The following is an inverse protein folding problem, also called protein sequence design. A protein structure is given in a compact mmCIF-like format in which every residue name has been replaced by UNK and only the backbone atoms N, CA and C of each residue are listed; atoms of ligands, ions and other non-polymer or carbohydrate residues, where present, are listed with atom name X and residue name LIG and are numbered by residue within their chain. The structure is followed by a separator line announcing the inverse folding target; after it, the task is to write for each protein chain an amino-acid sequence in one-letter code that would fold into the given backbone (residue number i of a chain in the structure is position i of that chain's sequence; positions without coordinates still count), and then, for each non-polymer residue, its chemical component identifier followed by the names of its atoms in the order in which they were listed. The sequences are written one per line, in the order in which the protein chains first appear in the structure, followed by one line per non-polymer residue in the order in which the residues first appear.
data_IF_141059658765
#
_entry.id   IF_141059658765
#
_cell.length_a   1.000
_cell.length_b   1.000
_cell.length_c   1.000
_cell.angle_alpha   90.00
_cell.angle_beta   90.00
_cell.angle_gamma   90.00
#
_symmetry.space_group_name_H-M   'P 1'
#
loop_
_entity.id
_entity.type
_entity.pdbx_description
1 polymer ?
#
# COMPACT_ATOMS: atom_id res chain seq x y z
N UNK A 1 22.53 31.03 9.51
CA UNK A 1 23.08 29.35 8.15
C UNK A 1 22.38 28.44 8.07
N UNK A 2 21.15 28.03 8.85
CA UNK A 2 19.93 27.03 8.44
C UNK A 2 19.09 27.65 7.11
N UNK A 3 19.02 29.00 6.94
CA UNK A 3 18.31 29.45 6.12
C UNK A 3 19.09 29.43 4.53
N UNK A 4 20.93 29.72 4.42
CA UNK A 4 20.93 28.90 2.94
C UNK A 4 20.84 27.92 2.71
N UNK A 5 20.74 26.41 3.57
CA UNK A 5 21.19 25.35 2.91
C UNK A 5 19.43 24.70 2.74
N UNK A 6 18.87 24.80 2.98
CA UNK A 6 17.20 25.09 2.66
C UNK A 6 16.78 25.46 1.54
N UNK A 7 17.39 26.86 1.19
CA UNK A 7 17.05 27.45 0.46
C UNK A 7 17.72 26.94 -1.09
N UNK A 8 18.88 26.22 -0.78
CA UNK A 8 19.68 25.82 -2.10
C UNK A 8 19.33 24.51 -2.33
N UNK A 9 18.93 24.16 -1.46
CA UNK A 9 18.25 22.56 -1.72
C UNK A 9 16.66 22.68 -2.12
N UNK A 10 16.46 23.80 -2.25
CA UNK A 10 15.43 23.90 -3.40
C UNK A 10 15.35 24.64 -4.23
N UNK A 11 16.07 25.51 -4.91
CA UNK A 11 16.72 25.90 -6.03
C UNK A 11 17.47 24.76 -6.63
N UNK A 12 18.12 24.02 -5.89
CA UNK A 12 19.36 22.74 -6.76
C UNK A 12 18.77 21.76 -6.25
N UNK A 13 18.02 20.96 -6.23
CA UNK A 13 17.51 19.51 -5.64
C UNK A 13 18.48 18.82 -6.21
N UNK A 14 18.77 18.82 -7.80
CA UNK A 14 19.89 17.71 -8.19
C UNK A 14 21.12 17.68 -7.54
N UNK A 15 21.28 19.05 -7.61
CA UNK A 15 22.67 19.66 -7.42
C UNK A 15 23.11 18.90 -5.77
N UNK A 16 22.19 19.20 -5.08
CA UNK A 16 22.22 19.10 -3.51
C UNK A 16 21.98 17.38 -3.04
N UNK A 17 21.58 16.68 -4.04
CA UNK A 17 21.42 14.96 -3.52
C UNK A 17 22.60 14.25 -4.17
N UNK A 18 22.88 14.84 -5.50
CA UNK A 18 24.12 14.46 -5.59
C UNK A 18 25.33 14.79 -4.36
N UNK A 19 25.65 15.76 -3.95
CA UNK A 19 26.54 15.99 -3.25
C UNK A 19 26.09 15.45 -2.07
N UNK A 20 25.25 15.31 -1.45
CA UNK A 20 24.94 14.51 -0.13
C UNK A 20 25.44 12.77 -0.28
N UNK A 21 24.79 11.96 -2.02
CA UNK A 21 25.24 10.97 -1.94
C UNK A 21 26.97 10.68 -2.58
N UNK A 22 27.52 11.85 -2.90
CA UNK A 22 29.09 11.68 -2.90
C UNK A 22 29.58 11.54 -1.51
N UNK A 23 28.93 11.94 -0.36
CA UNK A 23 29.51 12.25 1.01
C UNK A 23 29.02 10.47 1.98
N UNK A 24 28.09 9.71 1.36
CA UNK A 24 27.52 8.45 1.32
C UNK A 24 26.19 8.66 2.47
N UNK A 25 25.50 10.15 2.31
CA UNK A 25 24.32 10.20 3.34
C UNK A 25 23.63 10.75 2.54
N UNK A 26 22.39 10.35 2.85
CA UNK A 26 21.00 10.79 2.42
C UNK A 26 20.86 12.34 2.88
N UNK A 27 19.79 13.44 2.08
CA UNK A 27 19.44 14.62 2.49
C UNK A 27 18.80 14.76 3.79
N UNK A 28 18.45 13.80 4.07
CA UNK A 28 17.83 13.38 5.87
C UNK A 28 18.76 12.50 6.49
N UNK A 29 19.83 12.48 6.57
CA UNK A 29 21.09 11.92 7.06
C UNK A 29 20.52 10.22 7.46
N UNK A 30 20.17 9.91 6.70
CA UNK A 30 20.51 7.96 6.45
C UNK A 30 20.74 7.72 5.82
N UNK A 31 21.10 6.04 5.81
CA UNK A 31 22.01 5.54 4.92
C UNK A 31 20.99 5.11 4.02
N UNK A 32 21.60 4.90 2.24
CA UNK A 32 20.99 4.02 1.57
C UNK A 32 19.89 3.12 1.59
N UNK A 33 20.44 2.28 2.45
CA UNK A 33 19.32 1.32 2.59
C UNK A 33 18.75 1.38 3.80
N UNK A 34 18.49 2.55 4.36
CA UNK A 34 17.52 2.41 5.78
C UNK A 34 16.27 3.33 5.59
N UNK A 35 15.10 2.82 5.65
CA UNK A 35 14.23 3.12 6.07
C UNK A 35 13.70 4.38 6.70
N UNK A 36 12.59 5.29 6.76
CA UNK A 36 11.96 5.90 7.78
C UNK A 36 11.42 4.73 8.95
N UNK A 37 10.85 5.14 10.13
CA UNK A 37 10.19 4.67 10.70
C UNK A 37 9.40 4.56 10.76
N UNK A 38 8.23 3.70 11.07
CA UNK A 38 7.02 2.89 10.62
C UNK A 38 6.07 2.49 11.78
N UNK A 39 4.90 3.51 11.52
CA UNK A 39 4.47 3.22 12.71
C UNK A 39 2.71 2.94 12.63
N UNK A 40 1.82 1.87 13.20
CA UNK A 40 0.53 1.41 13.03
C UNK A 40 -0.41 1.18 13.53
N UNK A 41 -1.09 2.11 13.23
CA UNK A 41 -1.96 2.05 14.62
C UNK A 41 -3.95 1.95 14.02
N UNK A 42 -4.63 1.13 14.55
CA UNK A 42 -5.94 0.99 14.16
C UNK A 42 -6.82 1.77 15.63
N UNK A 43 -7.93 2.31 14.46
CA UNK A 43 -8.64 2.87 15.04
C UNK A 43 -10.24 1.89 15.71
N UNK A 44 -10.81 2.46 16.73
CA UNK A 44 -12.13 1.83 16.91
C UNK A 44 -12.96 1.96 16.19
N UNK A 45 -13.03 2.23 15.19
CA UNK A 45 -14.26 2.61 13.93
C UNK A 45 -13.40 1.48 12.93
N UNK A 46 -12.70 0.71 13.22
CA UNK A 46 -12.01 -0.27 12.00
C UNK A 46 -10.99 0.46 11.07
N UNK A 47 -10.37 1.33 10.97
CA UNK A 47 -9.59 1.94 10.27
C UNK A 47 -8.24 1.70 10.43
N UNK A 48 -7.53 1.92 9.66
CA UNK A 48 -5.97 2.16 10.04
C UNK A 48 -5.03 3.25 9.78
N UNK A 49 -4.53 3.61 10.59
CA UNK A 49 -3.31 5.24 10.32
C UNK A 49 -2.16 4.53 10.22
N UNK A 50 -1.56 4.56 8.80
CA UNK A 50 -0.42 4.28 8.47
C UNK A 50 0.61 5.22 8.87
N UNK A 51 2.04 5.46 9.95
CA UNK A 51 3.14 6.88 9.53
C UNK A 51 4.41 6.15 8.87
N UNK A 52 4.80 6.46 7.75
CA UNK A 52 5.85 6.21 7.18
C UNK A 52 7.23 7.47 7.11
N UNK A 53 7.68 7.98 8.52
CA UNK A 53 8.12 9.22 8.83
C UNK A 53 7.25 10.38 8.77
N UNK A 54 7.34 11.63 7.61
CA UNK A 54 6.41 12.27 8.01
C UNK A 54 4.85 11.73 6.63
N UNK A 55 4.99 10.78 5.56
CA UNK A 55 3.81 10.43 5.10
C UNK A 55 3.05 9.57 5.76
N UNK A 56 1.72 10.22 5.73
CA UNK A 56 0.93 9.76 6.89
C UNK A 56 -0.61 9.32 5.49
N UNK A 57 -1.20 8.23 6.09
CA UNK A 57 -2.20 7.29 5.23
C UNK A 57 -3.32 6.74 6.20
N UNK A 58 -4.76 6.75 5.48
CA UNK A 58 -5.95 6.84 6.79
C UNK A 58 -6.47 5.45 5.55
N UNK A 59 -6.22 4.03 5.99
CA UNK A 59 -6.94 3.15 5.31
C UNK A 59 -8.43 2.86 6.18
N UNK A 60 -9.65 2.71 5.49
CA UNK A 60 -10.83 2.39 5.63
C UNK A 60 -11.62 1.16 4.78
N UNK A 61 -12.08 0.58 5.21
CA UNK A 61 -13.26 -0.56 4.57
C UNK A 61 -14.39 0.05 4.63
N UNK A 62 -15.06 0.14 3.57
CA UNK A 62 -16.73 0.06 3.73
C UNK A 62 -17.19 -1.34 3.17
N UNK A 63 -18.06 -1.78 4.21
CA UNK A 63 -19.08 -3.25 3.28
C UNK A 63 -20.19 -2.65 2.86
N UNK A 64 -20.68 -3.24 1.72
CA UNK A 64 -21.86 -2.97 1.23
C UNK A 64 -22.40 -4.34 0.87
N UNK A 65 -23.70 -4.58 0.79
CA UNK A 65 -24.35 -6.03 0.04
C UNK A 65 -25.12 -5.52 -1.48
N UNK A 66 -24.59 -6.22 -2.06
CA UNK A 66 -25.07 -5.84 -3.73
C UNK A 66 -24.77 -7.37 -4.23
N UNK A 67 -26.03 -6.83 -5.45
CA UNK A 67 -26.08 -8.02 -6.82
C UNK A 67 -24.53 -8.07 -7.42
N UNK A 68 -24.35 -9.70 -7.37
CA UNK A 68 -22.57 -9.83 -8.62
C UNK A 68 -23.04 -9.37 -10.00
N UNK A 69 -21.98 -8.75 -10.29
CA UNK A 69 -21.61 -8.69 -12.16
C UNK A 69 -22.08 -10.30 -12.60
N UNK A 70 -22.95 -10.02 -13.88
CA UNK A 70 -23.81 -10.96 -14.71
C UNK A 70 -22.80 -11.95 -15.33
N UNK A 71 -21.40 -11.65 -15.16
CA UNK A 71 -20.55 -12.37 -16.04
C UNK A 71 -19.71 -13.36 -15.22
N UNK A 72 -19.65 -12.87 -13.58
CA UNK A 72 -19.65 -13.56 -12.37
C UNK A 72 -20.49 -13.50 -11.53
N UNK A 73 -21.54 -13.94 -11.64
CA UNK A 73 -22.13 -14.37 -10.79
C UNK A 73 -22.11 -14.93 -8.82
N UNK A 74 -20.75 -15.47 -8.92
CA UNK A 74 -20.12 -16.30 -7.85
C UNK A 74 -18.89 -15.76 -7.38
N UNK A 75 -18.93 -14.47 -7.65
CA UNK A 75 -17.66 -13.83 -6.98
C UNK A 75 -18.51 -12.23 -6.20
N UNK A 76 -17.92 -12.21 -5.27
CA UNK A 76 -17.82 -10.16 -4.88
C UNK A 76 -17.20 -9.41 -5.86
N UNK A 77 -17.10 -7.97 -5.69
CA UNK A 77 -16.37 -6.47 -6.35
C UNK A 77 -16.09 -6.02 -4.86
N UNK A 78 -14.27 -5.82 -5.52
CA UNK A 78 -13.71 -4.74 -4.53
C UNK A 78 -13.55 -3.93 -5.51
N UNK A 79 -12.92 -2.45 -4.56
CA UNK A 79 -12.84 -1.70 -5.56
C UNK A 79 -11.90 -0.47 -4.33
N UNK A 80 -10.61 0.08 -4.72
CA UNK A 80 -9.92 0.89 -4.51
C UNK A 80 -10.23 2.28 -4.56
N UNK A 81 -10.31 3.44 -3.66
CA UNK A 81 -10.87 4.65 -3.35
C UNK A 81 -9.53 5.17 -2.90
N UNK A 82 -9.02 6.01 -3.91
CA UNK A 82 -7.76 6.77 -2.68
C UNK A 82 -8.29 8.18 -3.29
N UNK A 83 -7.52 9.16 -1.85
CA UNK A 83 -8.18 10.29 -2.15
C UNK A 83 -6.74 10.88 -1.02
N UNK A 84 -5.95 11.78 -2.22
CA UNK A 84 -5.05 13.40 -1.73
C UNK A 84 -5.52 14.17 -1.35
N UNK A 85 -5.14 15.54 -0.92
CA UNK A 85 -5.14 16.57 -0.38
C UNK A 85 -4.73 17.50 -1.65
N UNK A 86 -4.49 16.80 -2.82
CA UNK A 86 -3.56 17.74 -3.91
C UNK A 86 -3.83 17.50 -5.07
N UNK A 87 -3.33 15.60 -5.27
CA UNK A 87 -3.37 15.66 -6.61
C UNK A 87 -4.02 14.16 -7.05
N UNK A 88 -4.89 14.77 -7.95
CA UNK A 88 -6.21 13.48 -8.50
C UNK A 88 -5.39 12.80 -9.56
N UNK A 89 -4.33 12.42 -10.12
CA UNK A 89 -4.37 11.82 -11.44
C UNK A 89 -3.09 10.59 -10.78
N UNK A 90 -2.01 11.42 -9.74
CA UNK A 90 -1.30 10.31 -8.67
C UNK A 90 -2.57 9.35 -8.30
N UNK A 91 -3.40 9.67 -7.76
CA UNK A 91 -4.56 9.14 -6.63
C UNK A 91 -4.95 8.24 -7.41
N UNK A 92 -5.41 8.66 -8.77
CA UNK A 92 -6.33 7.76 -9.66
C UNK A 92 -4.99 6.35 -9.69
N UNK A 93 -3.83 6.61 -10.96
CA UNK A 93 -2.82 5.77 -10.91
C UNK A 93 -2.87 5.08 -9.54
N UNK A 94 -2.47 5.32 -8.54
CA UNK A 94 -2.22 4.58 -7.41
C UNK A 94 -3.74 3.62 -6.73
N UNK A 95 -4.80 4.18 -6.80
CA UNK A 95 -5.86 3.73 -7.18
C UNK A 95 -5.93 2.05 -8.06
N UNK A 96 -5.82 2.26 -9.09
CA UNK A 96 -5.85 1.45 -10.02
C UNK A 96 -4.62 0.68 -10.05
N UNK A 97 -3.31 0.91 -9.46
CA UNK A 97 -2.88 -0.14 -9.10
C UNK A 97 -3.05 -1.01 -8.02
N UNK A 98 -3.42 -0.27 -6.55
CA UNK A 98 -4.04 -1.10 -5.64
C UNK A 98 -5.25 -2.29 -5.62
N UNK A 99 -5.94 -1.82 -6.39
CA UNK A 99 -7.00 -3.06 -7.34
C UNK A 99 -6.44 -3.48 -7.72
N UNK A 100 -5.43 -3.41 -8.97
CA UNK A 100 -4.67 -4.29 -9.62
C UNK A 100 -4.14 -5.47 -8.76
N UNK A 101 -3.55 -4.72 -7.30
CA UNK A 101 -2.32 -5.64 -6.89
C UNK A 101 -3.02 -6.69 -6.14
N UNK A 102 -4.26 -6.13 -5.28
CA UNK A 102 -4.77 -7.00 -4.83
C UNK A 102 -6.01 -7.91 -5.07
N UNK A 103 -6.14 -7.70 -6.65
CA UNK A 103 -6.80 -9.00 -7.34
C UNK A 103 -5.77 -10.10 -8.01
N UNK A 104 -4.40 -9.08 -8.14
CA UNK A 104 -3.43 -9.85 -9.11
C UNK A 104 -2.66 -11.30 -8.19
N UNK A 105 -2.37 -10.85 -7.18
CA UNK A 105 -1.86 -11.31 -6.11
C UNK A 105 -2.57 -12.40 -5.30
N UNK A 106 -3.86 -12.25 -5.57
CA UNK A 106 -5.14 -13.54 -4.96
C UNK A 106 -4.85 -13.53 -3.28
N UNK A 107 -4.78 -12.04 -2.40
CA UNK A 107 -4.72 -11.62 -1.42
C UNK A 107 -5.82 -12.12 -1.01
N UNK A 108 -7.37 -11.76 -1.71
CA UNK A 108 -8.84 -12.09 -1.56
C UNK A 108 -9.12 -12.77 -2.77
N UNK A 109 -9.91 -13.89 -2.36
CA UNK A 109 -10.50 -14.61 -3.22
C UNK A 109 -11.77 -14.23 -3.19
N UNK A 110 -12.51 -13.25 -4.71
CA UNK A 110 -13.52 -12.77 -4.81
C UNK A 110 -14.83 -13.78 -4.42
N UNK A 111 -14.71 -15.48 -4.68
CA UNK A 111 -15.63 -16.02 -4.56
C UNK A 111 -16.28 -15.99 -2.91
N UNK A 112 -15.13 -15.90 -1.59
CA UNK A 112 -15.28 -15.66 -0.61
C UNK A 112 -16.27 -14.54 -0.01
N UNK A 113 -16.49 -13.60 -1.16
CA UNK A 113 -17.44 -12.98 -1.15
C UNK A 113 -18.82 -12.89 -1.34
N UNK A 114 -18.68 -14.30 -2.06
CA UNK A 114 -20.04 -14.23 -2.47
C UNK A 114 -21.00 -14.83 -1.21
N UNK A 115 -21.93 -14.36 -1.09
CA UNK A 115 -23.23 -14.78 -0.39
C UNK A 115 -24.16 -15.54 -0.96
N UNK A 116 -25.20 -15.76 -1.93
CA UNK A 116 -25.95 -16.14 -2.64
C UNK A 116 -25.77 -15.97 -4.25
N UNK A 117 -25.02 -17.23 -4.87
CA UNK A 117 -24.94 -17.14 -6.10
C UNK A 117 -26.02 -16.12 -7.27
N UNK A 118 -25.71 -15.56 -7.99
CA UNK A 118 -26.15 -14.41 -8.88
C UNK A 118 -26.88 -12.99 -7.93
N UNK A 119 -27.20 -13.38 -6.94
CA UNK A 119 -28.34 -12.42 -6.04
C UNK A 119 -27.66 -11.71 -4.93
N UNK A 120 -26.65 -11.88 -4.48
CA UNK A 120 -26.08 -11.42 -3.41
C UNK A 120 -24.55 -11.83 -3.00
N UNK A 121 -23.79 -10.70 -2.87
CA UNK A 121 -22.66 -10.76 -2.75
C UNK A 121 -21.88 -9.45 -2.02
N UNK A 122 -20.68 -9.59 -1.31
CA UNK A 122 -20.16 -8.42 -0.50
C UNK A 122 -19.53 -7.59 -1.45
N UNK A 123 -19.77 -6.28 -1.63
CA UNK A 123 -18.64 -5.37 -2.17
C UNK A 123 -18.06 -4.48 -1.22
N UNK A 124 -17.07 -4.52 -1.56
CA UNK A 124 -15.56 -4.05 -0.26
C UNK A 124 -15.35 -2.72 -1.50
N UNK A 125 -15.02 -1.30 -0.54
CA UNK A 125 -14.95 -0.15 -1.27
C UNK A 125 -13.38 -0.11 -0.39
N UNK A 126 -12.14 -0.50 -0.26
CA UNK A 126 -11.51 0.13 0.15
C UNK A 126 -11.16 2.07 0.00
N UNK A 127 -11.41 3.07 1.13
CA UNK A 127 -10.98 4.21 0.89
C UNK A 127 -9.38 4.16 1.41
N UNK A 128 -8.53 4.85 0.75
CA UNK A 128 -7.64 5.38 1.77
C UNK A 128 -7.36 7.01 1.32
N UNK A 129 -7.01 7.83 2.24
CA UNK A 129 -6.77 9.17 2.36
C UNK A 129 -5.42 9.41 2.95
N UNK A 130 -4.98 10.12 1.95
CA UNK A 130 -3.45 10.57 2.47
C UNK A 130 -3.73 11.66 3.33
N UNK A 131 -3.32 11.75 4.53
CA UNK A 131 -3.34 13.28 5.82
C UNK A 131 -1.89 14.00 5.31
N UNK A 132 -0.75 13.37 4.84
CA UNK A 132 0.31 13.92 4.73
C UNK A 132 0.95 13.02 3.74
N UNK A 133 1.71 13.60 2.51
CA UNK A 133 2.44 12.86 1.35
C UNK A 133 3.73 13.51 1.41
N UNK A 134 4.71 12.72 1.87
CA UNK A 134 6.21 13.47 1.83
C UNK A 134 6.96 12.09 0.84
N UNK A 135 6.39 11.51 -0.22
CA UNK A 135 6.78 10.69 -0.82
C UNK A 135 7.19 9.08 -0.56
N UNK A 136 6.76 8.27 -1.39
CA UNK A 136 6.64 7.04 -1.00
C UNK A 136 5.26 6.36 -0.69
N UNK A 137 4.42 7.18 -1.34
CA UNK A 137 3.10 6.81 -1.41
C UNK A 137 2.47 5.62 -1.69
N UNK A 138 3.24 4.70 -2.45
CA UNK A 138 2.69 3.30 -2.42
C UNK A 138 2.76 2.02 -1.40
N UNK A 139 3.96 2.15 -0.13
CA UNK A 139 4.35 1.49 0.52
C UNK A 139 3.55 1.95 1.53
N UNK A 140 3.41 3.27 1.75
CA UNK A 140 2.26 3.64 2.83
C UNK A 140 0.96 3.14 2.63
N UNK A 141 0.49 3.16 1.74
CA UNK A 141 -0.95 3.14 1.14
C UNK A 141 -1.02 1.53 1.11
N UNK A 142 0.02 0.97 0.78
CA UNK A 142 -0.13 -0.83 0.44
C UNK A 142 -0.55 -1.36 2.30
N UNK A 143 0.27 -0.78 3.05
CA UNK A 143 0.79 -1.46 4.29
C UNK A 143 -0.82 -0.75 5.01
N UNK A 144 -1.09 0.40 4.95
CA UNK A 144 -2.58 0.47 5.84
C UNK A 144 -3.43 0.14 4.85
N UNK A 145 -3.44 -0.49 3.73
CA UNK A 145 -4.35 -1.20 3.41
C UNK A 145 -4.45 -2.80 3.67
N UNK A 146 -3.12 -3.56 3.84
CA UNK A 146 -3.00 -4.67 4.33
C UNK A 146 -3.57 -4.71 5.56
N UNK A 147 -3.07 -4.08 6.79
CA UNK A 147 -3.53 -3.85 7.97
C UNK A 147 -4.58 -3.40 8.35
N UNK A 148 -5.57 -2.87 7.66
CA UNK A 148 -6.75 -2.48 7.77
C UNK A 148 -7.52 -3.71 7.07
N UNK A 149 -7.36 -4.66 6.11
CA UNK A 149 -7.82 -5.98 5.80
C UNK A 149 -7.48 -7.23 6.83
N UNK A 150 -6.55 -7.02 7.61
CA UNK A 150 -6.33 -8.43 8.16
C UNK A 150 -6.72 -8.14 9.46
N UNK A 151 -7.68 -6.92 9.72
CA UNK A 151 -8.39 -6.82 11.20
C UNK A 151 -9.19 -6.70 11.10
N UNK A 152 -10.48 -6.81 9.48
CA UNK A 152 -11.21 -6.60 9.59
C UNK A 152 -12.21 -7.46 9.68
N UNK A 153 -13.33 -7.30 10.42
CA UNK A 153 -14.64 -7.81 10.55
C UNK A 153 -15.53 -7.91 9.50
N UNK A 154 -15.80 -8.83 8.86
CA UNK A 154 -17.74 -9.04 8.25
C UNK A 154 -18.89 -9.27 9.00
N UNK A 155 -19.82 -8.49 9.31
CA UNK A 155 -20.83 -8.77 10.59
C UNK A 155 -21.70 -10.03 9.99
N UNK A 156 -22.30 -11.14 10.53
CA UNK A 156 -22.92 -11.96 9.99
C UNK A 156 -23.88 -11.06 9.38
N UNK A 157 -24.69 -12.31 8.45
CA UNK A 157 -25.68 -11.97 7.28
C UNK A 157 -26.74 -13.12 7.72
N UNK A 158 -28.47 -12.77 7.99
CA UNK A 158 -28.92 -14.08 7.83
C UNK A 158 -29.89 -13.71 6.04
N UNK A 159 -29.81 -14.75 5.75
CA UNK A 159 -30.43 -15.07 4.33
C UNK A 159 -32.10 -15.64 4.97
N UNK A 160 -33.31 -14.63 4.56
CA UNK A 160 -34.49 -14.85 4.55
C UNK A 160 -35.05 -15.99 3.33
N UNK A 161 -36.10 -16.76 3.68
CA UNK A 161 -36.54 -17.64 2.64
C UNK A 161 -36.62 -17.22 0.96
N UNK A 162 -37.12 -15.56 1.59
CA UNK A 162 -36.99 -15.14 0.24
C UNK A 162 -35.83 -14.53 -0.75
N UNK A 163 -34.87 -14.97 -0.10
CA UNK A 163 -33.57 -15.01 -0.53
C UNK A 163 -33.09 -13.06 -0.19
N UNK A 164 -33.80 -12.47 0.94
CA UNK A 164 -32.97 -11.52 1.20
C UNK A 164 -32.09 -11.13 2.04
N UNK A 165 -30.89 -11.09 1.52
CA UNK A 165 -29.98 -11.08 3.10
C UNK A 165 -30.08 -9.42 3.56
N UNK A 166 -29.65 -10.09 5.12
CA UNK A 166 -30.22 -9.13 5.91
C UNK A 166 -28.79 -9.28 7.05
N UNK A 167 -28.54 -7.89 7.62
CA UNK A 167 -27.53 -8.22 8.49
C UNK A 167 -28.60 -9.14 10.17
N UNK A 168 -27.36 -10.19 10.23
CA UNK A 168 -27.75 -10.55 11.11
C UNK A 168 -28.27 -9.69 12.40
N UNK A 169 -29.55 -10.22 13.54
CA UNK A 169 -29.93 -9.41 14.25
C UNK A 169 -28.49 -9.30 15.62
N UNK A 170 -28.04 -10.31 15.61
CA UNK A 170 -26.75 -10.66 16.88
C UNK A 170 -25.52 -10.25 16.30
N UNK A 171 -25.47 -8.65 16.07
CA UNK A 171 -24.15 -8.39 15.72
C UNK A 171 -22.83 -8.66 16.58
N UNK A 172 -23.12 -9.91 17.26
CA UNK A 172 -22.08 -10.47 18.31
C UNK A 172 -21.01 -11.28 17.03
N UNK A 173 -21.77 -11.74 16.22
CA UNK A 173 -21.29 -12.66 15.92
C UNK A 173 -20.72 -12.39 14.86
N UNK A 174 -19.04 -11.39 14.73
CA UNK A 174 -18.15 -10.92 13.88
C UNK A 174 -17.73 -11.80 13.36
N UNK A 175 -17.29 -12.30 11.58
CA UNK A 175 -16.54 -13.29 11.35
C UNK A 175 -15.10 -12.36 10.57
N UNK A 176 -13.90 -12.75 11.12
CA UNK A 176 -12.57 -12.14 10.49
C UNK A 176 -13.13 -12.06 8.69
N UNK A 177 -12.22 -11.53 8.06
CA UNK A 177 -12.74 -11.33 6.77
C UNK A 177 -11.65 -11.90 6.02
N UNK A 178 -11.95 -13.15 4.86
CA UNK A 178 -11.11 -14.03 5.07
C UNK A 178 -9.77 -13.71 3.62
N UNK A 179 -8.77 -12.90 4.66
CA UNK A 179 -7.74 -12.31 3.78
C UNK A 179 -6.63 -13.59 3.49
N UNK A 180 -6.13 -14.20 2.24
CA UNK A 180 -5.46 -15.37 2.17
C UNK A 180 -3.88 -14.78 2.16
N UNK A 181 -3.09 -13.86 1.54
CA UNK A 181 -2.23 -13.71 2.24
C UNK A 181 -2.23 -12.37 1.81
N UNK A 182 -0.90 -11.29 2.42
CA UNK A 182 -0.71 -10.23 2.92
C UNK A 182 0.34 -9.69 2.08
N UNK A 183 0.46 -8.74 1.03
CA UNK A 183 1.68 -8.32 0.73
C UNK A 183 2.20 -7.32 1.35
N UNK A 184 3.64 -7.02 1.47
CA UNK A 184 4.21 -5.90 1.76
C UNK A 184 4.93 -5.31 0.65
N UNK A 185 4.90 -3.86 0.31
CA UNK A 185 5.47 -3.61 -0.84
C UNK A 185 7.25 -3.10 -0.02
N UNK A 186 7.97 -2.80 -0.89
CA UNK A 186 9.75 -2.07 -0.73
C UNK A 186 9.40 -0.98 -1.60
N UNK A 187 9.56 -0.12 -1.32
CA UNK A 187 9.99 0.73 -2.95
C UNK A 187 11.32 1.37 -2.92
N UNK A 188 12.28 1.30 -4.18
CA UNK A 188 13.34 1.59 -4.28
C UNK A 188 13.58 2.73 -5.13
N UNK A 189 14.59 3.68 -5.16
CA UNK A 189 14.74 5.01 -6.22
C UNK A 189 16.14 4.63 -5.89
N UNK A 190 16.36 4.90 -7.76
CA UNK A 190 17.90 4.48 -8.50
C UNK A 190 18.24 6.06 -8.73
N UNK A 191 19.37 6.76 -8.31
CA UNK A 191 19.72 7.87 -8.29
C UNK A 191 21.10 7.59 -9.03
N UNK A 192 21.14 7.78 -10.70
CA UNK A 192 22.80 7.16 -11.25
C UNK A 192 23.18 5.77 -10.62
N UNK A 193 24.14 5.99 -10.58
CA UNK A 193 24.66 4.57 -9.94
C UNK A 193 24.05 4.16 -8.55
N UNK A 194 23.64 4.55 -7.85
CA UNK A 194 23.37 4.46 -6.09
C UNK A 194 21.52 4.09 -6.19
N UNK A 195 21.39 3.23 -5.35
CA UNK A 195 19.98 2.91 -4.82
C UNK A 195 19.38 3.08 -3.25
N UNK A 196 18.16 3.67 -3.41
CA UNK A 196 18.27 3.86 -1.93
C UNK A 196 16.53 3.50 -1.82
N UNK A 197 16.49 2.78 -0.49
CA UNK A 197 15.21 2.66 -0.28
C UNK A 197 14.46 3.89 0.35
N UNK A 198 13.08 3.56 0.29
CA UNK A 198 12.30 4.67 0.55
C UNK A 198 12.29 6.00 0.45
N UNK A 199 12.28 6.37 -1.06
CA UNK A 199 12.65 7.90 -0.98
C UNK A 199 11.16 8.81 -0.29
N UNK A 200 11.85 9.83 -0.59
CA UNK A 200 11.11 11.03 0.33
C UNK A 200 10.85 12.21 -1.13
N UNK A 201 9.39 12.90 -0.88
CA UNK A 201 9.24 13.50 -1.80
C UNK A 201 9.95 14.07 -2.98
N UNK A 202 11.25 14.83 -1.86
CA UNK A 202 12.34 15.74 -2.58
C UNK A 202 12.82 14.63 -3.41
N UNK A 203 13.66 13.26 -3.06
CA UNK A 203 14.07 12.55 -3.93
C UNK A 203 13.68 12.18 -4.60
N UNK A 204 11.91 11.39 -5.28
CA UNK A 204 11.62 11.19 -5.99
C UNK A 204 11.45 12.06 -7.32
N UNK A 205 11.89 13.93 -6.95
CA UNK A 205 11.78 14.40 -8.15
C UNK A 205 12.67 14.46 -8.79
N UNK A 206 14.07 13.88 -8.35
CA UNK A 206 15.17 13.64 -8.74
C UNK A 206 15.75 11.89 -9.17
N UNK A 207 15.06 11.24 -9.07
CA UNK A 207 15.14 9.84 -9.62
C UNK A 207 15.21 9.67 -10.90
N UNK A 208 16.11 8.87 -11.19
CA UNK A 208 15.85 8.49 -12.64
C UNK A 208 15.03 7.20 -13.11
N UNK A 209 15.29 6.33 -12.23
CA UNK A 209 13.85 5.36 -11.91
C UNK A 209 13.33 5.17 -10.18
N UNK A 210 11.70 4.82 -10.69
CA UNK A 210 11.91 4.13 -9.06
C UNK A 210 10.98 2.53 -9.22
N UNK A 211 10.84 2.13 -8.60
CA UNK A 211 10.38 0.58 -8.73
C UNK A 211 10.44 -0.22 -7.32
N UNK A 212 9.05 -0.68 -7.14
CA UNK A 212 8.52 -1.20 -6.02
C UNK A 212 8.25 -2.84 -6.17
N UNK A 213 9.08 -3.39 -4.87
CA UNK A 213 9.34 -4.74 -4.60
C UNK A 213 7.88 -5.83 -4.08
N UNK A 214 7.08 -6.70 -4.39
CA UNK A 214 6.15 -7.32 -3.24
C UNK A 214 6.82 -8.17 -2.86
N UNK A 215 6.62 -8.49 -1.90
CA UNK A 215 7.01 -9.37 -0.84
C UNK A 215 5.67 -10.01 0.03
N UNK A 216 5.33 -11.62 0.16
CA UNK A 216 4.61 -11.92 1.31
C UNK A 216 5.23 -11.86 2.41
N UNK A 217 4.00 -11.83 3.65
CA UNK A 217 3.83 -12.42 4.99
C UNK A 217 5.10 -13.39 5.30
N UNK A 218 4.88 -14.62 4.23
CA UNK A 218 5.84 -15.71 4.52
C UNK A 218 7.45 -14.99 3.76
N UNK A 219 7.63 -14.00 3.83
CA UNK A 219 8.87 -13.95 2.73
C UNK A 219 8.98 -14.26 1.39
N UNK A 220 7.72 -14.27 1.20
CA UNK A 220 8.38 -14.88 -0.69
C UNK A 220 8.02 -14.13 -2.02
N UNK A 221 8.78 -14.18 -3.04
CA UNK A 221 8.81 -12.62 -3.94
C UNK A 221 7.57 -13.15 -3.95
N UNK A 222 6.48 -11.60 -4.83
CA UNK A 222 4.83 -11.43 -4.86
C UNK A 222 5.37 -10.87 -6.02
N UNK A 223 6.04 -10.13 -6.65
CA UNK A 223 6.28 -9.28 -7.85
C UNK A 223 6.82 -8.03 -7.84
N UNK A 224 7.55 -7.45 -9.33
CA UNK A 224 7.99 -5.91 -9.52
C UNK A 224 6.76 -5.22 -10.22
N UNK A 225 6.87 -3.90 -9.54
CA UNK A 225 6.23 -3.11 -10.21
C UNK A 225 7.24 -1.48 -10.42
N UNK A 226 7.23 -1.59 -12.05
CA UNK A 226 7.95 -0.71 -12.33
C UNK A 226 7.62 0.63 -13.18
N UNK A 227 6.93 1.51 -12.44
CA UNK A 227 5.86 2.63 -13.18
C UNK A 227 7.12 3.11 -14.80
N UNK A 228 8.18 2.32 -15.31
CA UNK A 228 8.80 3.80 -15.55
C UNK A 228 10.27 4.09 -15.42
N UNK A 229 11.19 4.65 -16.50
CA UNK A 229 12.58 5.29 -15.88
C UNK A 229 13.47 4.21 -16.44
N UNK A 230 14.62 4.97 -16.11
CA UNK A 230 16.28 3.63 -16.55
C UNK A 230 15.80 2.37 -16.55
N UNK A 231 16.39 1.68 -17.27
CA UNK A 231 16.65 0.33 -17.16
C UNK A 231 17.34 0.32 -16.24
N UNK A 232 17.11 -1.41 -15.10
CA UNK A 232 17.44 -1.94 -13.77
C UNK A 232 18.46 -2.70 -14.15
N UNK A 233 19.65 -3.19 -13.79
CA UNK A 233 20.23 -4.00 -13.66
C UNK A 233 20.33 -5.58 -13.03
N UNK A 234 20.41 -6.54 -13.59
CA UNK A 234 19.21 -7.64 -13.03
C UNK A 234 19.91 -8.03 -11.35
N UNK A 235 21.39 -7.86 -11.37
CA UNK A 235 21.91 -7.82 -10.20
C UNK A 235 21.69 -6.83 -9.06
N UNK A 236 21.58 -5.52 -9.33
CA UNK A 236 20.57 -4.66 -9.11
C UNK A 236 19.18 -4.71 -7.86
N UNK A 237 18.22 -6.01 -9.16
CA UNK A 237 17.32 -5.70 -8.76
C UNK A 237 17.49 -6.92 -7.72
N UNK A 238 18.45 -8.10 -7.69
CA UNK A 238 18.13 -9.19 -6.91
C UNK A 238 18.55 -8.54 -5.76
N UNK A 239 19.33 -7.81 -5.35
CA UNK A 239 20.16 -7.14 -4.10
C UNK A 239 18.96 -6.68 -3.03
N UNK A 240 17.81 -5.99 -4.42
CA UNK A 240 17.04 -4.92 -3.69
C UNK A 240 15.79 -6.05 -3.17
N UNK A 241 15.66 -7.13 -4.00
CA UNK A 241 14.67 -7.85 -3.53
C UNK A 241 15.06 -8.54 -2.30
N UNK A 242 16.64 -8.92 -1.76
CA UNK A 242 16.74 -9.60 0.08
C UNK A 242 16.59 -8.72 0.57
N UNK A 243 17.01 -7.08 0.26
CA UNK A 243 16.44 -6.39 1.09
C UNK A 243 15.21 -5.78 1.42
N UNK A 244 14.27 -5.86 0.43
CA UNK A 244 12.61 -6.22 0.63
C UNK A 244 12.11 -7.62 1.76
N UNK A 245 12.96 -8.36 1.45
CA UNK A 245 12.54 -9.63 2.55
C UNK A 245 12.64 -9.41 3.76
N UNK A 246 13.93 -8.93 3.95
CA UNK A 246 14.59 -8.60 5.57
C UNK A 246 13.60 -7.60 6.03
N UNK A 247 13.38 -6.43 5.24
CA UNK A 247 12.30 -5.46 5.96
C UNK A 247 11.25 -5.83 5.70
N UNK A 248 10.61 -6.67 4.67
CA UNK A 248 9.20 -7.73 5.26
C UNK A 248 8.86 -7.68 6.98
N UNK A 249 10.07 -8.75 6.87
CA UNK A 249 10.06 -9.63 8.41
C UNK A 249 10.20 -8.32 9.52
N UNK A 250 10.50 -7.44 9.12
CA UNK A 250 10.54 -6.06 9.94
C UNK A 250 8.99 -5.43 10.32
N UNK A 251 8.40 -5.37 8.70
CA UNK A 251 7.45 -4.61 9.45
C UNK A 251 6.12 -5.77 9.74
N UNK A 252 6.49 -7.01 9.32
CA UNK A 252 5.26 -8.14 10.06
C UNK A 252 5.24 -7.82 11.43
N UNK A 253 6.13 -8.07 11.85
CA UNK A 253 6.40 -7.47 13.25
C UNK A 253 5.35 -6.44 14.22
N UNK A 254 5.29 -5.19 13.12
CA UNK A 254 4.24 -4.11 13.52
C UNK A 254 3.08 -4.14 13.57
N UNK A 255 2.49 -5.45 12.10
CA UNK A 255 1.14 -5.38 11.99
C UNK A 255 0.47 -6.41 13.06
N UNK A 256 1.53 -7.32 13.49
CA UNK A 256 0.53 -8.18 14.74
C UNK A 256 0.74 -7.46 15.94
#
# INVERSE_FOLDING_TARGET
MQGSAELYEKLFPEAYVSKCLESGVRPDARKLLQSRPVSINWTQSGACLVKLGASCALASVKLAVGTPALATPDQGEIGTKFSTQRTTDEAQSLSSYLTRVLLSSKCIDLRDCSIERGKAAWKLLVEVTFLDHDGNAVDTALLAVMSVLSKLTIPAISISPDSIVSLAPDQSAKAQFPLHETLLSTTFGQYQSHVMVDPTAREEEVLASSFTVLVTKAGAFAGVYKAGGQPLAAATLQSCIHVAKERSAAIVKLME
#
